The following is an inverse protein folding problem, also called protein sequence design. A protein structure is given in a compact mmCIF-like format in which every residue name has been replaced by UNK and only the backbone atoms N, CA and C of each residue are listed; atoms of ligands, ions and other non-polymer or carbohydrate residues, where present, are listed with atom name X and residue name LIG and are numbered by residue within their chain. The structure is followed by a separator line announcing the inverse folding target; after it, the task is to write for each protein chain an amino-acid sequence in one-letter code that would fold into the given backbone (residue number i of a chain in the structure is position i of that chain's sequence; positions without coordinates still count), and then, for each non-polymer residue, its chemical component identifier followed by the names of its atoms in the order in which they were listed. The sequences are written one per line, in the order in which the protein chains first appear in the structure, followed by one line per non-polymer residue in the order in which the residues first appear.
data_IF_828371346147
#
_entry.id   IF_828371346147
#
_cell.length_a   1.000
_cell.length_b   1.000
_cell.length_c   1.000
_cell.angle_alpha   90.00
_cell.angle_beta   90.00
_cell.angle_gamma   90.00
#
_symmetry.space_group_name_H-M   'P 1'
#
loop_
_entity.id
_entity.type
_entity.pdbx_description
1 polymer ?
#
# COMPACT_ATOMS: atom_id res chain seq x y z
N UNK A 1 7.45 19.92 38.98
CA UNK A 1 8.47 18.67 38.76
C UNK A 1 7.37 17.32 39.74
N UNK A 2 6.53 17.41 41.00
CA UNK A 2 5.84 16.69 41.71
C UNK A 2 4.79 15.75 40.74
N UNK A 3 4.27 17.14 40.13
CA UNK A 3 3.04 16.73 39.36
C UNK A 3 3.00 15.46 38.34
N UNK A 4 4.20 15.83 37.72
CA UNK A 4 4.71 15.39 36.36
C UNK A 4 5.09 13.52 36.35
N UNK A 5 5.72 13.67 38.14
CA UNK A 5 5.76 12.40 38.27
C UNK A 5 4.78 11.52 38.72
N UNK A 6 3.57 12.10 39.39
CA UNK A 6 2.50 11.62 39.62
C UNK A 6 1.69 10.46 38.39
N UNK A 7 1.97 11.73 37.26
CA UNK A 7 1.59 10.96 35.73
C UNK A 7 2.21 10.33 35.30
N UNK A 8 3.27 9.76 35.22
CA UNK A 8 4.38 9.03 35.36
C UNK A 8 4.10 7.75 36.58
N UNK A 9 3.34 7.43 37.24
CA UNK A 9 3.07 7.14 38.33
C UNK A 9 1.57 6.03 37.72
N UNK A 10 0.77 6.62 37.34
CA UNK A 10 -0.25 5.98 37.04
C UNK A 10 -0.44 4.97 35.75
N UNK A 11 0.27 4.60 34.69
CA UNK A 11 0.58 3.85 34.32
C UNK A 11 1.23 2.76 35.31
N UNK A 12 2.53 2.75 35.41
CA UNK A 12 2.66 1.35 36.42
C UNK A 12 2.00 0.90 37.50
N UNK A 13 1.04 1.89 38.03
CA UNK A 13 -0.46 1.28 39.04
C UNK A 13 -1.30 0.79 38.96
N UNK A 14 -1.71 1.21 37.22
CA UNK A 14 -2.75 0.34 36.70
C UNK A 14 -2.58 -0.82 36.22
N UNK A 15 -1.17 -0.99 35.57
CA UNK A 15 -0.78 -2.46 34.81
C UNK A 15 -0.24 -3.34 36.32
N UNK A 16 0.04 -3.27 37.10
CA UNK A 16 0.25 -4.66 38.46
C UNK A 16 -1.42 -5.30 38.63
N UNK A 17 -2.44 -5.09 38.58
CA UNK A 17 -3.59 -5.80 38.55
C UNK A 17 -3.63 -6.45 37.14
N UNK A 18 -3.46 -6.12 36.37
CA UNK A 18 -3.77 -7.31 34.77
C UNK A 18 -2.53 -8.81 34.86
N UNK A 19 -3.71 -9.90 34.79
CA UNK A 19 -3.09 -11.00 34.79
C UNK A 19 -2.83 -10.56 33.09
N UNK A 20 -1.99 -10.10 32.86
CA UNK A 20 -1.34 -10.37 31.31
C UNK A 20 -1.42 -11.48 30.18
N UNK A 21 -1.05 -12.94 30.90
CA UNK A 21 -1.37 -14.21 30.61
C UNK A 21 -2.97 -14.36 29.89
N UNK A 22 -4.12 -13.46 31.12
CA UNK A 22 -5.15 -14.40 30.46
C UNK A 22 -6.01 -12.42 29.51
N UNK A 23 -5.30 -11.60 29.89
CA UNK A 23 -5.01 -10.65 28.28
C UNK A 23 -4.79 -11.11 27.29
N UNK A 24 -3.59 -11.26 27.32
CA UNK A 24 -2.83 -11.96 25.60
C UNK A 24 -3.82 -13.35 25.69
N UNK A 25 -4.36 -14.29 26.13
CA UNK A 25 -5.19 -15.46 25.61
C UNK A 25 -6.45 -15.07 25.20
N UNK A 26 -6.87 -13.64 25.95
CA UNK A 26 -8.09 -12.76 25.53
C UNK A 26 -8.21 -12.69 24.30
N UNK A 27 -7.12 -11.73 23.97
CA UNK A 27 -6.59 -10.42 22.93
C UNK A 27 -6.38 -11.86 21.15
N UNK A 28 -5.44 -13.13 21.96
CA UNK A 28 -5.06 -13.95 20.47
C UNK A 28 -6.13 -14.74 20.55
N UNK A 29 -7.42 -15.15 21.24
CA UNK A 29 -8.70 -15.92 20.86
C UNK A 29 -9.33 -15.47 19.67
N UNK A 30 -9.22 -16.32 19.26
CA UNK A 30 -10.39 -16.09 17.63
C UNK A 30 -9.11 -15.37 16.80
N UNK A 31 -7.91 -15.79 16.64
CA UNK A 31 -6.88 -15.72 15.83
C UNK A 31 -6.54 -16.31 14.50
N UNK A 32 -6.11 -16.15 13.35
CA UNK A 32 -6.41 -17.01 12.41
C UNK A 32 -4.74 -17.12 12.06
N UNK A 33 -3.94 -17.87 12.15
CA UNK A 33 -2.56 -17.88 11.61
C UNK A 33 -2.52 -18.53 10.00
N UNK A 34 -1.87 -17.79 9.28
CA UNK A 34 -2.07 -18.35 7.55
C UNK A 34 -0.89 -18.31 7.13
N UNK A 35 -0.35 -19.28 5.95
CA UNK A 35 0.70 -19.24 5.18
C UNK A 35 0.07 -19.76 3.90
N UNK A 36 0.27 -19.51 2.88
CA UNK A 36 0.29 -19.74 1.68
C UNK A 36 1.39 -19.65 0.27
N UNK A 37 1.70 -20.44 -0.18
CA UNK A 37 2.45 -20.49 -1.51
C UNK A 37 1.93 -20.79 -2.55
N UNK A 38 1.96 -19.88 -3.26
CA UNK A 38 1.46 -20.12 -5.18
C UNK A 38 2.60 -19.91 -6.01
N UNK A 39 2.57 -21.01 -7.38
CA UNK A 39 3.73 -20.76 -8.12
C UNK A 39 2.63 -20.62 -9.23
N UNK A 40 2.99 -19.74 -10.34
CA UNK A 40 2.09 -19.23 -11.48
C UNK A 40 3.60 -19.46 -12.83
N UNK A 41 2.94 -19.84 -13.99
CA UNK A 41 3.77 -19.62 -15.31
C UNK A 41 4.56 -18.63 -15.55
N UNK A 42 5.53 -18.35 -16.31
CA UNK A 42 5.86 -17.13 -16.89
C UNK A 42 5.57 -16.68 -17.57
N UNK A 43 5.45 -15.33 -17.83
CA UNK A 43 4.83 -14.48 -19.11
C UNK A 43 6.60 -15.31 -20.21
N UNK A 44 6.24 -15.01 -21.54
CA UNK A 44 6.94 -15.53 -22.88
C UNK A 44 7.76 -15.26 -22.92
N UNK A 45 9.12 -15.39 -22.92
CA UNK A 45 10.35 -14.81 -23.24
C UNK A 45 10.66 -13.74 -23.75
N UNK A 46 11.37 -12.42 -23.97
CA UNK A 46 11.31 -11.33 -24.77
C UNK A 46 12.39 -11.86 -25.71
N UNK A 47 12.51 -12.10 -26.76
CA UNK A 47 13.36 -11.99 -27.91
C UNK A 47 13.44 -10.63 -28.74
N UNK A 48 15.02 -9.68 -28.30
CA UNK A 48 14.66 -8.63 -28.90
C UNK A 48 16.26 -8.98 -30.28
N UNK A 49 15.11 -8.21 -31.61
CA UNK A 49 16.49 -8.29 -32.30
C UNK A 49 17.19 -7.48 -32.99
N UNK A 50 18.42 -6.86 -32.50
CA UNK A 50 19.26 -5.58 -33.02
C UNK A 50 20.25 -5.95 -33.91
N UNK A 51 20.52 -4.95 -35.24
CA UNK A 51 21.28 -4.72 -36.36
C UNK A 51 22.61 -4.03 -35.81
N UNK A 52 23.82 -4.34 -35.17
CA UNK A 52 24.72 -3.73 -35.11
C UNK A 52 25.38 -3.93 -35.83
N UNK A 53 25.98 -5.83 -36.11
CA UNK A 53 27.12 -5.95 -37.08
C UNK A 53 26.53 -7.30 -37.47
N UNK A 54 25.18 -7.35 -37.71
CA UNK A 54 24.42 -8.45 -38.09
C UNK A 54 22.98 -8.66 -37.68
N UNK A 55 22.38 -10.17 -37.34
CA UNK A 55 21.22 -9.93 -37.19
C UNK A 55 21.51 -10.48 -35.28
N UNK A 56 21.39 -9.87 -34.46
CA UNK A 56 22.27 -10.76 -32.90
C UNK A 56 20.34 -10.52 -32.57
N UNK A 57 20.12 -11.63 -31.83
CA UNK A 57 19.20 -12.21 -30.97
C UNK A 57 19.37 -11.97 -30.02
N UNK A 58 18.97 -11.24 -29.04
CA UNK A 58 19.31 -11.74 -27.46
C UNK A 58 17.77 -12.08 -26.87
N UNK A 59 17.53 -12.86 -26.05
CA UNK A 59 16.52 -13.53 -25.33
C UNK A 59 16.96 -13.27 -24.13
N UNK A 60 15.57 -12.38 -23.45
CA UNK A 60 15.98 -12.13 -21.78
C UNK A 60 14.50 -13.40 -21.26
N UNK A 61 15.11 -14.44 -20.38
CA UNK A 61 14.53 -14.95 -19.88
C UNK A 61 13.79 -14.13 -18.61
N UNK A 62 12.50 -14.66 -18.65
CA UNK A 62 11.32 -14.10 -17.76
C UNK A 62 11.42 -15.36 -16.54
N UNK A 63 11.79 -14.94 -15.76
CA UNK A 63 11.74 -16.59 -14.51
C UNK A 63 9.85 -16.30 -13.77
N UNK A 64 9.38 -17.58 -14.02
CA UNK A 64 8.34 -18.04 -13.13
C UNK A 64 7.67 -16.86 -12.23
N UNK A 65 6.71 -16.58 -12.26
CA UNK A 65 5.58 -15.98 -11.19
C UNK A 65 5.07 -16.39 -9.94
N UNK A 66 5.08 -15.88 -8.60
CA UNK A 66 5.45 -16.96 -7.28
C UNK A 66 4.61 -15.67 -6.49
N UNK A 67 4.26 -16.47 -5.34
CA UNK A 67 3.97 -15.61 -4.22
C UNK A 67 3.50 -16.54 -2.47
N UNK A 68 4.23 -15.92 -2.07
CA UNK A 68 4.52 -16.30 -0.91
C UNK A 68 3.51 -15.40 0.29
N UNK A 69 2.36 -15.99 1.10
CA UNK A 69 2.10 -15.00 2.06
C UNK A 69 2.01 -15.71 3.37
N UNK A 70 2.32 -15.19 4.39
CA UNK A 70 2.42 -15.04 5.62
C UNK A 70 1.49 -13.90 6.50
N UNK A 71 0.63 -14.68 7.57
CA UNK A 71 0.20 -13.53 8.23
C UNK A 71 -0.54 -14.14 9.42
N UNK A 72 -0.70 -13.33 10.56
CA UNK A 72 -1.56 -13.77 11.47
C UNK A 72 -2.90 -12.34 11.77
N UNK A 73 -3.77 -13.04 11.44
CA UNK A 73 -5.36 -11.78 11.83
C UNK A 73 -6.30 -12.32 13.11
N UNK A 74 -7.13 -11.14 13.43
CA UNK A 74 -8.12 -11.21 14.00
C UNK A 74 -9.11 -10.02 13.65
N UNK A 75 -9.76 -10.32 12.49
CA UNK A 75 -11.02 -9.40 12.16
C UNK A 75 -12.60 -9.64 12.30
N UNK A 76 -13.24 -9.07 12.75
CA UNK A 76 -14.92 -9.36 12.70
C UNK A 76 -15.18 -10.35 11.71
N UNK A 77 -15.34 -11.25 11.35
CA UNK A 77 -16.10 -11.71 10.23
C UNK A 77 -17.75 -10.95 9.49
N UNK A 78 -17.97 -10.69 8.62
CA UNK A 78 -19.42 -10.57 8.22
C UNK A 78 -20.08 -11.98 7.83
N UNK A 79 -21.00 -11.37 8.13
CA UNK A 79 -22.05 -12.48 7.50
C UNK A 79 -22.54 -13.24 6.28
N UNK A 80 -21.84 -12.07 5.55
CA UNK A 80 -21.67 -12.86 3.63
C UNK A 80 -20.72 -13.40 3.71
N UNK A 81 -19.49 -12.95 4.34
CA UNK A 81 -18.02 -14.20 4.48
C UNK A 81 -18.44 -15.88 3.76
N UNK A 82 -19.27 -15.97 4.93
CA UNK A 82 -19.61 -18.03 4.61
C UNK A 82 -20.23 -18.24 3.08
N UNK A 83 -21.23 -17.46 2.33
CA UNK A 83 -21.15 -17.46 1.38
C UNK A 83 -20.48 -17.21 0.05
N UNK A 84 -19.54 -15.68 0.38
CA UNK A 84 -18.80 -15.73 -0.20
C UNK A 84 -17.38 -16.93 -0.54
N UNK A 85 -17.06 -17.26 0.90
CA UNK A 85 -15.91 -18.16 0.82
C UNK A 85 -15.98 -20.10 0.98
N UNK A 86 -17.44 -19.91 0.28
CA UNK A 86 -17.62 -21.70 -0.14
C UNK A 86 -16.55 -21.97 -1.19
N UNK A 87 -15.25 -22.34 -0.64
CA UNK A 87 -14.08 -22.91 -0.93
C UNK A 87 -12.39 -22.56 -0.51
N UNK A 88 -12.13 -23.23 0.46
CA UNK A 88 -10.32 -22.77 0.56
C UNK A 88 -9.70 -21.50 0.05
N UNK A 89 -9.36 -21.04 0.81
CA UNK A 89 -8.50 -19.78 0.57
C UNK A 89 -7.31 -20.54 -0.04
N UNK A 90 -6.80 -20.05 -1.39
CA UNK A 90 -6.04 -20.66 -2.67
C UNK A 90 -4.54 -19.99 -2.98
N UNK A 91 -4.53 -18.97 -1.73
CA UNK A 91 -3.31 -17.80 -1.51
C UNK A 91 -3.80 -16.78 -2.44
N UNK A 92 -4.79 -16.62 -3.08
CA UNK A 92 -5.10 -15.20 -4.36
C UNK A 92 -5.96 -14.71 -3.20
N UNK A 93 -6.92 -14.67 -2.62
CA UNK A 93 -7.39 -14.08 -2.00
C UNK A 93 -7.42 -12.57 -1.28
N UNK A 94 -7.79 -11.40 -1.86
CA UNK A 94 -7.49 -10.09 -1.03
C UNK A 94 -8.65 -10.35 -0.47
N UNK A 95 -8.95 -10.06 0.71
CA UNK A 95 -9.86 -10.05 2.11
C UNK A 95 -10.44 -8.40 2.05
N UNK A 96 -10.88 -7.86 0.81
CA UNK A 96 -11.62 -6.65 0.65
C UNK A 96 -12.30 -6.22 1.91
N UNK A 97 -12.80 -7.19 2.88
CA UNK A 97 -13.92 -6.58 3.63
C UNK A 97 -12.67 -6.28 4.65
N UNK A 98 -11.41 -6.51 4.72
CA UNK A 98 -10.69 -5.76 6.18
C UNK A 98 -10.62 -4.44 6.33
N UNK A 99 -10.44 -3.60 5.37
CA UNK A 99 -10.26 -2.03 5.35
C UNK A 99 -11.70 -1.58 6.07
N UNK A 100 -12.94 -2.18 6.25
CA UNK A 100 -14.22 -1.61 6.77
C UNK A 100 -14.08 -1.64 8.20
N UNK A 101 -14.77 -0.07 8.66
CA UNK A 101 -14.86 -0.35 10.49
C UNK A 101 -15.86 -0.81 10.81
N UNK A 102 -17.00 -1.19 9.96
CA UNK A 102 -18.10 -1.99 10.98
C UNK A 102 -18.47 -2.99 10.21
N UNK A 103 -17.99 -4.00 11.50
CA UNK A 103 -18.45 -5.48 11.08
C UNK A 103 -20.19 -5.68 12.01
N UNK A 104 -20.77 -6.77 12.14
CA UNK A 104 -21.67 -7.43 12.65
C UNK A 104 -21.66 -7.30 13.83
N UNK A 105 -20.76 -7.40 14.57
CA UNK A 105 -20.53 -7.03 16.05
C UNK A 105 -19.34 -5.73 16.11
N UNK A 106 -20.54 -4.62 16.08
CA UNK A 106 -19.02 -3.13 15.53
C UNK A 106 -18.13 -2.91 16.85
N UNK A 107 -17.76 -3.63 17.93
CA UNK A 107 -16.91 -3.41 18.62
C UNK A 107 -15.49 -4.62 18.92
N UNK A 108 -14.54 -4.00 19.19
CA UNK A 108 -13.08 -4.88 19.79
C UNK A 108 -12.01 -4.04 19.19
N UNK A 109 -11.31 -5.18 19.48
CA UNK A 109 -9.60 -5.32 18.77
C UNK A 109 -9.90 -6.32 18.33
N UNK A 110 -8.97 -5.73 16.81
CA UNK A 110 -8.98 -6.23 15.27
C UNK A 110 -7.84 -6.16 15.13
N UNK A 111 -7.13 -6.56 14.64
CA UNK A 111 -5.57 -6.56 13.73
C UNK A 111 -5.20 -7.60 12.94
N UNK A 112 -4.26 -7.16 11.72
CA UNK A 112 -3.70 -8.07 11.01
C UNK A 112 -2.42 -7.61 10.80
N UNK A 113 -1.38 -8.53 10.68
CA UNK A 113 -0.31 -8.62 9.82
C UNK A 113 0.06 -9.30 9.41
N UNK A 114 0.46 -9.18 8.08
CA UNK A 114 0.28 -9.64 6.80
C UNK A 114 1.77 -9.17 6.13
N UNK A 115 2.89 -10.50 5.58
CA UNK A 115 3.79 -10.06 4.67
C UNK A 115 3.40 -11.37 3.44
N UNK A 116 3.76 -10.58 2.19
CA UNK A 116 3.53 -10.99 1.03
C UNK A 116 4.69 -10.60 0.18
N UNK A 117 5.04 -11.91 0.05
CA UNK A 117 6.34 -12.06 -0.88
C UNK A 117 6.26 -12.44 -2.69
N UNK A 118 5.92 -11.55 -3.56
CA UNK A 118 5.62 -12.06 -4.46
C UNK A 118 6.34 -11.62 -5.61
N UNK A 119 6.87 -12.18 -6.99
CA UNK A 119 7.30 -12.27 -7.86
C UNK A 119 6.16 -11.86 -8.93
N UNK A 120 6.22 -10.93 -10.00
CA UNK A 120 5.23 -10.61 -10.73
C UNK A 120 6.29 -9.99 -12.32
N UNK A 121 5.92 -10.45 -13.82
CA UNK A 121 6.76 -9.92 -14.53
C UNK A 121 7.88 -9.83 -14.60
N UNK A 122 9.06 -10.76 -13.44
CA UNK A 122 10.35 -10.86 -13.34
C UNK A 122 10.73 -9.49 -12.25
N UNK A 123 10.04 -9.27 -11.99
CA UNK A 123 10.17 -8.26 -10.33
C UNK A 123 9.54 -8.82 -8.59
N UNK A 124 10.78 -8.53 -8.61
CA UNK A 124 10.44 -8.99 -6.79
C UNK A 124 9.66 -8.05 -5.69
N UNK A 125 8.66 -8.17 -5.44
CA UNK A 125 8.16 -7.35 -4.25
C UNK A 125 7.79 -7.99 -2.74
N UNK A 126 8.32 -6.86 -1.66
CA UNK A 126 7.60 -7.67 -0.61
C UNK A 126 6.76 -6.58 -0.01
N UNK A 127 5.71 -6.74 -0.44
CA UNK A 127 4.68 -6.20 0.21
C UNK A 127 4.36 -6.94 2.13
N UNK A 128 3.46 -5.69 2.64
CA UNK A 128 3.41 -5.76 3.88
C UNK A 128 2.30 -4.65 4.15
N UNK A 129 1.41 -5.58 5.07
CA UNK A 129 -0.22 -5.06 5.69
C UNK A 129 -0.40 -5.02 7.09
N UNK A 130 -0.10 -4.34 7.83
CA UNK A 130 -0.05 -4.04 9.14
C UNK A 130 -1.25 -3.17 10.10
N UNK A 131 -2.16 -3.46 10.72
CA UNK A 131 -3.54 -3.11 11.11
C UNK A 131 -3.36 -3.56 12.55
N UNK A 132 -3.51 -2.43 13.35
CA UNK A 132 -4.53 -2.73 14.57
C UNK A 132 -5.10 -1.57 14.71
N UNK A 133 -6.63 -1.95 14.82
CA UNK A 133 -8.00 -1.19 15.20
C UNK A 133 -8.27 -1.38 16.54
N UNK A 134 -8.79 -0.60 17.28
CA UNK A 134 -10.53 -0.20 18.24
C UNK A 134 -11.00 -0.36 18.01
N UNK A 135 -12.51 -0.63 17.92
CA UNK A 135 -13.51 0.36 17.32
C UNK A 135 -14.21 0.03 18.68
N UNK A 136 -15.19 1.20 18.98
CA UNK A 136 -15.51 1.31 19.99
C UNK A 136 -17.23 1.90 20.21
N UNK A 137 -18.47 2.29 20.89
CA UNK A 137 -19.58 3.09 19.99
C UNK A 137 -19.29 4.50 19.76
N UNK A 138 -18.11 5.17 20.18
CA UNK A 138 -18.32 6.75 20.13
C UNK A 138 -16.81 7.25 19.66
N UNK A 139 -15.66 5.89 19.13
CA UNK A 139 -14.70 6.00 18.69
C UNK A 139 -14.06 4.97 17.87
N UNK A 140 -13.09 5.17 16.99
CA UNK A 140 -12.02 4.14 16.31
C UNK A 140 -10.63 4.93 16.61
N UNK A 141 -9.92 4.10 16.87
CA UNK A 141 -8.29 4.28 16.87
C UNK A 141 -7.88 2.97 16.03
N UNK A 142 -6.88 3.99 15.33
CA UNK A 142 -6.02 2.74 13.98
C UNK A 142 -5.03 2.75 13.78
N UNK A 143 -3.83 2.15 14.07
CA UNK A 143 -2.64 2.23 13.47
C UNK A 143 -2.15 1.51 12.31
N UNK A 144 -1.90 1.48 11.52
CA UNK A 144 -1.73 0.76 10.07
C UNK A 144 -0.42 1.28 9.53
N UNK A 145 0.49 0.44 9.00
CA UNK A 145 1.56 0.46 8.57
C UNK A 145 1.40 -0.57 6.85
N UNK A 146 1.73 0.03 5.95
CA UNK A 146 1.47 -0.56 4.80
C UNK A 146 2.67 -0.38 3.63
N UNK A 147 2.75 -1.18 3.18
CA UNK A 147 4.37 -1.09 1.76
C UNK A 147 3.85 -1.99 0.73
N UNK A 148 3.01 -1.88 -0.62
CA UNK A 148 3.06 -2.52 -1.72
C UNK A 148 4.04 -1.79 -2.78
N UNK A 149 4.77 -2.50 -2.54
CA UNK A 149 5.72 -2.23 -3.72
C UNK A 149 5.45 -2.18 -5.26
N UNK A 150 4.08 -2.90 -5.41
CA UNK A 150 3.57 -2.76 -6.93
C UNK A 150 3.05 -1.48 -7.26
N UNK A 151 2.64 -0.93 -6.34
CA UNK A 151 2.05 0.21 -6.35
C UNK A 151 2.70 1.85 -5.71
N UNK A 152 4.07 1.41 -5.49
CA UNK A 152 4.89 1.92 -4.90
C UNK A 152 4.63 3.14 -4.22
N UNK A 153 3.98 2.52 -2.74
CA UNK A 153 3.89 2.89 -1.78
C UNK A 153 4.09 2.42 -0.76
N UNK A 154 4.16 3.42 0.54
CA UNK A 154 4.76 2.91 1.93
C UNK A 154 4.28 3.93 2.53
N UNK A 155 3.55 4.27 4.07
CA UNK A 155 3.24 4.48 4.59
C UNK A 155 3.05 3.78 5.83
N UNK A 156 2.98 4.89 7.18
CA UNK A 156 2.90 4.59 8.34
C UNK A 156 1.60 5.47 9.39
N UNK A 157 0.25 5.09 9.10
CA UNK A 157 -0.96 6.03 9.88
C UNK A 157 -0.98 5.73 11.30
N UNK A 158 -1.29 6.46 11.65
CA UNK A 158 -2.02 6.55 13.35
C UNK A 158 -3.32 7.43 13.03
N UNK A 159 -4.36 6.53 13.27
CA UNK A 159 -5.52 7.72 13.43
C UNK A 159 -6.80 7.61 14.53
N UNK A 160 -7.16 8.47 15.22
CA UNK A 160 -8.13 8.65 16.21
C UNK A 160 -9.83 9.37 15.75
N UNK A 161 -10.19 8.83 15.76
CA UNK A 161 -12.00 9.30 15.29
C UNK A 161 -12.98 9.26 16.08
N UNK A 162 -13.65 9.80 15.85
CA UNK A 162 -14.77 10.36 16.93
C UNK A 162 -15.81 9.30 15.97
N UNK A 163 -16.49 8.42 16.75
CA UNK A 163 -17.66 8.07 16.08
C UNK A 163 -19.40 8.29 16.14
N UNK A 164 -19.89 8.63 15.31
CA UNK A 164 -21.50 8.49 15.30
C UNK A 164 -22.44 7.26 14.71
N UNK A 165 -22.82 6.16 15.84
CA UNK A 165 -23.43 5.09 15.04
C UNK A 165 -25.14 5.84 14.82
N UNK A 166 -25.61 5.90 13.82
CA UNK A 166 -27.43 6.20 13.71
C UNK A 166 -27.96 5.01 14.10
N UNK A 167 -27.24 3.37 13.68
CA UNK A 167 -27.95 2.45 13.50
C UNK A 167 -26.98 1.33 13.43
N UNK A 168 -27.18 0.21 13.56
CA UNK A 168 -26.20 -1.13 13.18
C UNK A 168 -25.75 -1.07 12.17
N UNK A 169 -25.87 -0.88 11.39
CA UNK A 169 -25.64 -0.94 9.53
C UNK A 169 -24.91 0.42 9.18
N UNK A 170 -25.47 1.31 9.73
CA UNK A 170 -24.58 2.72 9.27
C UNK A 170 -24.16 3.69 10.64
N UNK A 171 -23.20 3.86 10.55
CA UNK A 171 -21.59 5.05 11.13
C UNK A 171 -21.00 6.14 10.30
N UNK A 172 -21.14 7.54 10.59
CA UNK A 172 -20.14 7.88 10.13
C UNK A 172 -18.97 8.63 11.46
N UNK A 173 -18.03 8.88 10.87
CA UNK A 173 -16.21 9.22 11.69
C UNK A 173 -16.00 9.99 11.27
N UNK A 174 -15.46 10.94 12.20
CA UNK A 174 -14.56 12.42 12.10
C UNK A 174 -13.30 12.41 13.00
N UNK A 175 -12.67 12.92 12.77
CA UNK A 175 -11.02 12.67 13.66
C UNK A 175 -10.03 13.67 12.73
N UNK A 176 -8.82 13.04 13.67
CA UNK A 176 -7.17 12.89 13.19
C UNK A 176 -6.63 12.11 12.80
N UNK A 177 -5.88 12.23 11.34
CA UNK A 177 -4.81 11.09 11.04
C UNK A 177 -3.99 11.58 11.25
N UNK A 178 -2.32 11.02 11.40
CA UNK A 178 -1.03 10.75 11.43
C UNK A 178 -0.93 10.54 10.51
N UNK A 179 -0.09 10.82 9.31
CA UNK A 179 0.57 9.62 8.27
C UNK A 179 2.38 10.28 8.55
N UNK A 180 2.93 8.94 8.35
CA UNK A 180 4.78 9.16 8.23
C UNK A 180 4.76 8.71 6.78
N UNK A 181 5.24 9.11 5.74
CA UNK A 181 6.13 8.45 4.40
C UNK A 181 6.93 8.79 3.76
N UNK A 182 7.79 8.35 2.29
CA UNK A 182 8.28 9.21 1.77
C UNK A 182 8.01 10.29 1.31
N UNK A 183 8.93 11.49 0.70
CA UNK A 183 7.58 12.79 0.12
C UNK A 183 7.61 12.29 -1.20
N UNK A 184 6.54 11.43 -1.10
CA UNK A 184 5.62 11.61 -2.43
C UNK A 184 5.24 12.96 -3.03
N UNK A 185 5.27 13.14 -4.06
CA UNK A 185 5.30 14.46 -5.04
C UNK A 185 7.21 14.89 -5.84
N UNK A 186 8.15 14.72 -4.37
CA UNK A 186 9.04 15.05 -5.33
C UNK A 186 9.55 15.20 -6.46
N UNK A 187 10.06 15.57 -7.13
CA UNK A 187 11.09 15.82 -8.31
C UNK A 187 12.94 15.72 -7.77
N UNK A 188 13.28 14.73 -8.01
CA UNK A 188 14.85 14.42 -8.09
C UNK A 188 15.21 15.56 -8.74
N UNK A 189 14.91 16.30 -10.14
CA UNK A 189 15.09 16.53 -11.12
C UNK A 189 15.04 18.29 -10.86
N UNK A 190 14.41 19.09 -10.21
CA UNK A 190 13.50 20.08 -9.90
C UNK A 190 14.62 21.21 -9.98
N UNK A 191 15.72 20.70 -9.32
CA UNK A 191 17.08 21.85 -8.95
C UNK A 191 18.26 21.44 -10.24
N UNK A 192 18.13 20.47 -11.11
CA UNK A 192 18.96 20.24 -11.84
C UNK A 192 18.73 20.58 -13.22
N UNK A 193 16.93 20.99 -13.48
CA UNK A 193 16.84 21.26 -14.95
C UNK A 193 17.09 22.66 -15.41
N UNK A 194 17.96 22.78 -16.70
CA UNK A 194 18.52 23.96 -17.17
C UNK A 194 16.85 24.62 -17.36
N UNK A 195 17.08 26.23 -17.23
CA UNK A 195 16.28 26.99 -17.54
C UNK A 195 15.58 26.86 -19.11
N UNK A 196 16.00 26.36 -20.02
CA UNK A 196 15.12 25.61 -21.03
C UNK A 196 14.73 24.18 -20.44
N UNK A 197 14.24 23.25 -19.78
CA UNK A 197 13.57 22.30 -19.31
C UNK A 197 14.37 21.27 -19.81
N UNK A 198 15.72 21.43 -19.97
CA UNK A 198 16.38 20.22 -20.32
C UNK A 198 17.61 19.47 -19.38
N UNK A 199 17.49 18.61 -18.96
CA UNK A 199 18.36 17.88 -18.13
C UNK A 199 20.00 17.42 -18.20
N UNK A 200 20.36 18.18 -17.22
CA UNK A 200 22.22 18.18 -17.82
C UNK A 200 22.81 16.46 -17.50
N UNK A 201 21.95 15.89 -18.12
CA UNK A 201 22.66 14.28 -17.97
C UNK A 201 24.10 13.99 -17.92
N UNK A 202 25.29 14.31 -18.34
CA UNK A 202 26.38 14.67 -18.54
C UNK A 202 26.89 14.95 -17.10
N UNK A 203 26.36 16.18 -16.50
CA UNK A 203 26.69 16.36 -15.10
C UNK A 203 26.54 15.32 -14.05
N UNK A 204 24.84 14.74 -14.40
CA UNK A 204 24.82 13.97 -13.63
C UNK A 204 25.55 12.20 -13.45
N UNK A 205 25.63 12.26 -14.46
CA UNK A 205 26.81 10.82 -15.14
C UNK A 205 28.12 11.58 -14.46
N UNK A 206 28.61 12.23 -14.93
CA UNK A 206 30.04 12.56 -14.25
C UNK A 206 29.90 12.78 -12.17
N UNK A 207 28.47 13.12 -11.83
CA UNK A 207 28.85 13.18 -10.46
C UNK A 207 28.32 11.94 -9.91
N UNK A 208 27.61 10.82 -10.49
CA UNK A 208 27.89 9.71 -10.00
C UNK A 208 28.58 8.65 -10.54
N UNK A 209 29.73 9.38 -11.02
CA UNK A 209 31.17 8.45 -11.58
C UNK A 209 31.60 7.92 -12.67
N UNK A 210 30.63 8.17 -13.63
CA UNK A 210 30.72 7.96 -15.22
C UNK A 210 31.98 8.37 -15.52
N UNK A 211 32.88 7.99 -16.40
CA UNK A 211 34.14 8.70 -17.08
C UNK A 211 33.46 8.64 -18.73
N UNK A 212 34.15 10.13 -19.29
CA UNK A 212 34.24 10.11 -20.61
C UNK A 212 35.79 9.53 -20.82
N UNK A 213 36.38 8.63 -21.79
CA UNK A 213 37.73 8.72 -22.25
C UNK A 213 37.57 9.32 -24.14
N UNK A 214 38.91 9.24 -24.34
CA UNK A 214 39.29 9.27 -25.87
C UNK A 214 38.61 8.36 -26.34
N UNK A 215 38.08 8.89 -27.72
CA UNK A 215 37.36 8.15 -28.39
C UNK A 215 35.72 7.44 -28.26
N UNK A 216 35.00 8.41 -27.58
CA UNK A 216 33.84 8.08 -27.69
C UNK A 216 33.34 6.91 -26.41
N UNK A 217 34.21 6.34 -26.10
CA UNK A 217 33.98 5.25 -24.82
C UNK A 217 33.86 5.57 -23.44
N UNK A 218 33.16 5.31 -23.01
CA UNK A 218 31.95 5.62 -21.54
C UNK A 218 32.51 4.13 -20.97
N UNK A 219 32.64 4.84 -19.53
CA UNK A 219 32.72 3.80 -18.32
C UNK A 219 31.71 3.99 -17.31
N UNK A 220 31.74 2.92 -16.98
CA UNK A 220 30.97 3.07 -15.19
C UNK A 220 31.93 3.65 -14.02
N UNK A 221 31.36 3.75 -13.09
CA UNK A 221 32.55 3.79 -11.72
C UNK A 221 33.17 2.81 -11.54
N UNK A 222 32.73 1.52 -11.62
CA UNK A 222 33.81 0.74 -11.82
C UNK A 222 35.12 0.37 -12.65
N UNK A 223 34.82 1.46 -13.67
CA UNK A 223 36.05 1.17 -15.02
C UNK A 223 35.67 0.79 -16.12
N UNK A 224 33.91 -0.56 -15.91
CA UNK A 224 34.03 -0.66 -17.08
C UNK A 224 33.30 -0.33 -18.08
N UNK A 225 33.80 -0.77 -19.21
CA UNK A 225 33.40 0.00 -20.45
C UNK A 225 31.64 -0.27 -20.73
N UNK A 226 30.70 0.97 -21.19
CA UNK A 226 29.15 0.67 -20.68
C UNK A 226 29.15 1.34 -22.25
N UNK A 227 29.52 2.13 -23.12
CA UNK A 227 29.41 2.56 -24.18
C UNK A 227 30.38 3.32 -25.05
N UNK A 228 30.63 2.45 -26.64
CA UNK A 228 31.30 3.42 -27.18
C UNK A 228 31.19 4.41 -28.17
N UNK A 229 29.98 4.73 -27.88
CA UNK A 229 29.77 5.90 -28.88
C UNK A 229 28.34 6.28 -27.94
N UNK A 230 28.60 7.59 -27.85
CA UNK A 230 27.71 9.11 -27.72
C UNK A 230 26.48 8.30 -27.34
N UNK A 231 25.95 8.30 -28.75
CA UNK A 231 24.42 7.58 -28.97
C UNK A 231 23.99 6.94 -28.41
N UNK A 232 24.76 5.98 -28.46
CA UNK A 232 24.47 4.01 -27.36
C UNK A 232 24.96 4.50 -25.57
N UNK A 233 25.64 5.51 -25.15
CA UNK A 233 25.75 6.03 -24.02
C UNK A 233 24.05 6.85 -23.60
N UNK A 234 23.82 7.61 -24.43
CA UNK A 234 22.52 8.16 -24.45
C UNK A 234 21.23 7.50 -24.10
N UNK A 235 20.74 6.68 -25.47
CA UNK A 235 19.89 6.20 -25.69
C UNK A 235 19.75 4.99 -24.56
N UNK A 236 21.09 4.43 -24.06
CA UNK A 236 20.68 2.87 -23.20
C UNK A 236 21.38 3.20 -21.75
N UNK A 237 22.23 3.71 -21.69
CA UNK A 237 22.96 4.23 -20.21
C UNK A 237 22.46 5.24 -19.62
N UNK A 238 22.19 6.60 -19.96
CA UNK A 238 21.72 7.59 -19.44
C UNK A 238 20.48 7.28 -18.63
N UNK A 239 18.95 6.83 -19.72
CA UNK A 239 18.16 6.31 -18.82
C UNK A 239 18.13 5.82 -17.43
N UNK A 240 19.26 4.93 -17.28
CA UNK A 240 19.67 3.87 -16.06
C UNK A 240 20.20 4.87 -14.85
N UNK A 241 21.04 5.82 -15.59
CA UNK A 241 22.24 6.78 -14.19
C UNK A 241 21.10 8.12 -14.05
N UNK A 242 20.21 8.40 -14.59
CA UNK A 242 18.91 9.02 -14.37
C UNK A 242 17.96 8.51 -13.58
N UNK A 243 17.52 7.41 -13.51
CA UNK A 243 16.86 6.70 -12.80
C UNK A 243 17.55 6.03 -11.44
N UNK A 244 18.93 5.48 -11.62
CA UNK A 244 19.58 5.51 -10.00
C UNK A 244 19.80 6.66 -9.46
N UNK A 245 19.93 7.96 -9.98
CA UNK A 245 20.18 9.35 -9.37
C UNK A 245 18.84 9.94 -8.93
N UNK A 246 17.79 9.90 -9.70
CA UNK A 246 15.99 10.21 -8.81
C UNK A 246 16.42 8.95 -7.61
N UNK A 247 16.45 7.40 -7.44
CA UNK A 247 16.31 6.68 -6.44
C UNK A 247 17.15 7.31 -5.16
N UNK A 248 18.33 7.54 -5.57
CA UNK A 248 19.50 8.09 -4.98
C UNK A 248 19.02 9.33 -3.77
N UNK A 249 18.44 10.41 -4.79
CA UNK A 249 17.85 11.89 -3.98
C UNK A 249 16.37 11.40 -3.43
N UNK A 250 16.03 10.26 -3.47
CA UNK A 250 14.30 9.97 -3.26
C UNK A 250 14.91 9.43 -1.61
N UNK A 251 16.17 8.19 -1.80
CA UNK A 251 16.49 7.27 -0.68
C UNK A 251 17.41 8.57 0.01
N UNK A 252 18.00 9.30 0.08
CA UNK A 252 18.09 10.70 0.81
C UNK A 252 17.59 11.19 1.45
N UNK A 253 16.00 11.48 1.89
CA UNK A 253 15.06 12.08 2.11
C UNK A 253 14.50 11.82 3.17
N UNK A 254 14.52 12.45 4.62
CA UNK A 254 13.75 11.73 5.64
C UNK A 254 12.27 11.85 5.50
N UNK A 255 11.68 10.66 6.07
CA UNK A 255 10.27 10.11 5.79
C UNK A 255 9.67 11.92 6.69
N UNK A 256 8.44 12.13 5.92
CA UNK A 256 7.76 13.39 6.40
C UNK A 256 6.49 12.86 7.10
N UNK A 257 6.08 14.09 7.58
CA UNK A 257 5.05 13.79 8.98
C UNK A 257 4.29 14.58 8.77
N UNK A 258 2.98 14.27 8.14
CA UNK A 258 1.71 15.15 7.89
C UNK A 258 0.51 14.66 8.83
N UNK A 259 -0.56 15.58 8.96
CA UNK A 259 -1.40 15.60 10.14
C UNK A 259 -2.72 15.94 9.18
N UNK A 260 -3.93 15.47 8.97
CA UNK A 260 -5.00 15.74 7.88
C UNK A 260 -6.12 15.49 8.96
N UNK A 261 -7.18 16.18 8.77
CA UNK A 261 -8.77 15.57 9.52
C UNK A 261 -8.99 14.31 8.27
N UNK A 262 -9.86 13.95 9.02
CA UNK A 262 -10.58 12.32 8.63
C UNK A 262 -11.86 12.54 8.83
N UNK A 263 -12.84 12.13 7.28
CA UNK A 263 -14.27 12.11 7.62
C UNK A 263 -14.33 10.32 6.90
N UNK A 264 -14.99 9.99 7.62
CA UNK A 264 -15.37 8.28 7.30
C UNK A 264 -16.67 8.00 7.03
N UNK A 265 -17.80 7.05 6.69
CA UNK A 265 -18.83 6.23 6.29
C UNK A 265 -18.63 4.80 6.37
N UNK A 266 -19.01 4.02 6.84
CA UNK A 266 -19.41 2.49 6.93
C UNK A 266 -20.97 2.36 6.58
N UNK A 267 -21.46 1.49 6.09
CA UNK A 267 -23.09 1.04 5.77
C UNK A 267 -22.46 -0.42 5.67
N UNK A 268 -23.44 -1.19 6.15
CA UNK A 268 -23.12 -2.74 6.21
C UNK A 268 -24.79 -3.41 6.05
N UNK A 269 -25.33 -4.27 5.09
CA UNK A 269 -26.59 -4.22 4.92
C UNK A 269 -26.14 -6.07 4.43
N UNK A 270 -27.00 -6.58 5.25
CA UNK A 270 -27.01 -8.35 5.21
C UNK A 270 -28.19 -8.98 4.90
N UNK A 271 -28.32 -9.87 4.25
CA UNK A 271 -29.68 -10.98 4.17
C UNK A 271 -29.50 -12.31 2.79
N UNK A 272 -30.18 -13.17 3.64
CA UNK A 272 -30.19 -14.43 2.14
C UNK A 272 -29.60 -14.05 0.97
N UNK A 273 -30.28 -13.21 0.44
CA UNK A 273 -30.44 -12.70 -1.28
C UNK A 273 -29.75 -11.79 -1.48
N UNK A 274 -29.12 -10.97 -0.01
CA UNK A 274 -28.44 -9.69 -0.78
C UNK A 274 -27.66 -9.61 0.41
N UNK A 275 -26.52 -9.01 0.06
CA UNK A 275 -25.75 -8.40 1.31
C UNK A 275 -24.66 -7.04 0.33
N UNK A 276 -24.38 -5.94 1.31
CA UNK A 276 -23.92 -4.49 0.14
C UNK A 276 -23.14 -4.29 2.29
N UNK A 277 -21.11 -4.20 1.56
CA UNK A 277 -21.31 -3.16 2.68
C UNK A 277 -19.88 -2.55 1.73
N UNK A 278 -20.39 -1.24 2.29
CA UNK A 278 -19.41 -0.48 1.85
C UNK A 278 -18.78 1.31 2.83
N UNK A 279 -17.80 1.11 2.69
CA UNK A 279 -17.06 2.29 3.43
C UNK A 279 -16.21 3.51 2.66
N UNK A 280 -15.78 4.42 2.77
CA UNK A 280 -15.19 5.87 2.50
C UNK A 280 -14.50 6.45 3.70
N UNK A 281 -13.01 6.69 2.98
CA UNK A 281 -12.79 7.64 3.95
C UNK A 281 -12.18 8.76 2.78
N UNK A 282 -12.59 10.34 3.78
CA UNK A 282 -12.05 11.37 2.84
C UNK A 282 -11.49 12.23 3.73
N UNK A 283 -10.18 12.75 3.19
CA UNK A 283 -9.13 13.66 4.01
C UNK A 283 -9.26 15.10 3.22
N UNK A 284 -10.31 15.68 3.68
CA UNK A 284 -10.47 16.84 3.10
C UNK A 284 -9.10 18.23 2.93
N UNK A 285 -8.59 18.08 4.06
CA UNK A 285 -7.72 19.42 4.49
C UNK A 285 -6.55 18.41 5.58
N UNK A 286 -5.58 18.96 4.79
CA UNK A 286 -4.14 18.67 5.29
C UNK A 286 -3.49 19.61 6.08
N UNK A 287 -2.76 19.71 7.30
CA UNK A 287 -2.38 20.46 7.96
C UNK A 287 -1.00 21.17 7.53
N UNK A 288 -0.97 22.37 6.77
CA UNK A 288 0.64 22.63 6.56
C UNK A 288 1.83 22.62 7.78
N UNK A 289 2.45 21.90 7.60
CA UNK A 289 3.71 21.96 8.41
C UNK A 289 4.96 22.56 7.44
N UNK A 290 5.34 23.43 7.71
CA UNK A 290 6.66 24.45 7.36
C UNK A 290 7.55 23.22 7.12
N UNK A 291 7.93 22.84 6.14
CA UNK A 291 8.81 21.69 6.42
C UNK A 291 9.69 22.11 4.55
N UNK A 292 10.74 21.52 4.43
CA UNK A 292 11.30 21.88 3.36
C UNK A 292 10.47 20.63 2.17
N UNK A 293 10.22 19.00 2.54
CA UNK A 293 9.24 18.19 1.99
C UNK A 293 8.21 18.24 2.14
N UNK A 294 7.91 19.08 2.24
CA UNK A 294 5.96 18.69 2.98
C UNK A 294 5.16 19.10 1.16
N UNK A 295 4.88 18.21 1.39
CA UNK A 295 3.70 17.56 -0.51
C UNK A 295 2.96 18.76 -0.71
N UNK A 296 2.56 20.01 0.83
CA UNK A 296 2.15 21.01 0.32
C UNK A 296 2.57 21.88 -0.52
N UNK A 297 3.91 21.68 -0.70
CA UNK A 297 5.14 22.62 -1.42
C UNK A 297 5.14 21.46 -3.00
N UNK A 298 5.07 20.89 -2.77
CA UNK A 298 5.35 19.73 -4.58
C UNK A 298 3.01 19.88 -5.25
N UNK A 299 2.25 20.30 -4.52
CA UNK A 299 1.09 20.13 -4.82
C UNK A 299 0.42 21.55 -4.77
N UNK A 300 1.59 22.25 -4.61
CA UNK A 300 1.04 23.56 -4.90
C UNK A 300 -0.02 24.10 -3.92
N UNK A 301 -0.42 23.75 -2.68
CA UNK A 301 -1.25 23.67 -1.79
C UNK A 301 -2.11 22.79 -1.10
N UNK A 302 -3.18 23.01 -0.89
CA UNK A 302 -4.33 21.81 -0.41
C UNK A 302 -4.32 21.00 -1.33
N UNK A 303 -4.60 19.32 -1.36
CA UNK A 303 -5.40 18.39 -2.35
C UNK A 303 -6.25 17.41 -1.26
N UNK A 304 -7.15 16.50 -1.78
CA UNK A 304 -7.96 15.71 -1.34
C UNK A 304 -7.65 14.37 -1.52
N UNK A 305 -7.67 13.57 -0.27
CA UNK A 305 -7.37 12.28 -0.32
C UNK A 305 -8.16 11.37 0.14
N UNK A 306 -8.28 10.54 -0.67
CA UNK A 306 -9.83 9.72 -0.10
C UNK A 306 -9.60 7.85 -0.57
N UNK A 307 -10.64 7.15 -0.10
CA UNK A 307 -10.32 5.65 0.11
C UNK A 307 -11.91 5.31 0.06
N UNK A 308 -12.36 4.39 -0.43
CA UNK A 308 -13.33 3.63 0.01
C UNK A 308 -13.50 2.09 -0.83
N UNK A 309 -14.47 1.44 -0.06
CA UNK A 309 -14.67 0.11 -0.69
C UNK A 309 -16.04 -0.25 -0.97
N UNK A 310 -16.37 -1.49 -1.90
CA UNK A 310 -17.55 -1.85 -2.07
C UNK A 310 -17.56 -3.11 -1.77
N UNK A 311 -18.54 -3.99 -1.09
CA UNK A 311 -18.39 -5.40 -1.48
C UNK A 311 -20.13 -5.72 -1.87
N UNK A 312 -21.05 -5.77 -3.09
CA UNK A 312 -21.84 -6.21 -3.16
C UNK A 312 -22.10 -7.39 -3.90
N UNK A 313 -22.81 -8.33 -3.54
CA UNK A 313 -23.88 -9.20 -3.94
C UNK A 313 -25.00 -9.96 -3.82
N UNK A 314 -25.62 -10.57 -5.33
CA UNK A 314 -27.30 -10.39 -5.16
C UNK A 314 -27.44 -11.93 -5.97
N UNK A 315 -28.18 -12.94 -4.81
CA UNK A 315 -28.67 -14.11 -5.22
C UNK A 315 -30.08 -14.45 -5.71
N UNK A 316 -30.27 -14.29 -7.30
CA UNK A 316 -31.49 -14.32 -8.25
C UNK A 316 -32.50 -15.72 -7.36
N UNK A 317 -31.88 -16.34 -7.25
CA UNK A 317 -32.11 -18.02 -7.09
C UNK A 317 -31.31 -19.17 -6.56
N UNK A 318 -31.44 -20.37 -5.89
CA UNK A 318 -30.18 -20.94 -5.47
C UNK A 318 -29.28 -21.61 -6.55
N UNK A 319 -29.42 -21.25 -7.85
CA UNK A 319 -28.43 -21.82 -8.75
C UNK A 319 -27.58 -20.48 -9.18
N UNK A 320 -28.33 -19.32 -9.34
CA UNK A 320 -27.83 -18.28 -9.86
C UNK A 320 -27.42 -16.98 -9.06
N UNK A 321 -25.94 -16.20 -9.03
CA UNK A 321 -26.01 -15.41 -7.84
C UNK A 321 -24.45 -14.52 -8.46
N UNK A 322 -24.40 -13.16 -8.40
CA UNK A 322 -23.24 -12.05 -8.69
C UNK A 322 -22.89 -11.49 -7.66
N UNK A 323 -21.37 -11.15 -8.09
CA UNK A 323 -21.00 -10.61 -6.66
C UNK A 323 -19.84 -8.68 -7.38
N UNK A 324 -19.85 -8.40 -7.03
CA UNK A 324 -19.16 -6.90 -7.19
C UNK A 324 -18.18 -6.81 -6.34
N UNK A 325 -17.22 -6.83 -5.74
CA UNK A 325 -16.43 -6.29 -4.68
C UNK A 325 -15.21 -5.29 -4.91
N UNK A 326 -14.78 -4.71 -4.36
CA UNK A 326 -13.38 -3.53 -4.62
C UNK A 326 -12.99 -2.45 -3.78
N UNK A 327 -11.65 -2.25 -3.73
CA UNK A 327 -11.66 -1.27 -3.03
C UNK A 327 -10.33 -0.11 -3.76
N UNK A 328 -10.26 1.26 -3.78
CA UNK A 328 -10.04 2.15 -4.07
C UNK A 328 -9.16 3.34 -3.10
N UNK A 329 -7.84 3.56 -3.91
CA UNK A 329 -7.21 4.67 -2.97
C UNK A 329 -6.86 5.64 -3.93
N UNK A 330 -6.90 7.12 -3.28
CA UNK A 330 -6.17 8.08 -3.80
C UNK A 330 -5.28 8.73 -2.86
N UNK A 331 -3.92 8.58 -2.64
CA UNK A 331 -2.94 9.63 -1.84
C UNK A 331 -2.00 10.00 -2.10
N UNK A 332 -1.44 11.41 -2.00
CA UNK A 332 -0.44 11.47 -2.41
C UNK A 332 -0.36 12.08 -4.11
N UNK A 333 -1.58 11.91 -4.52
CA UNK A 333 -1.68 12.13 -6.35
C UNK A 333 -1.37 10.45 -7.07
N UNK A 334 -0.92 9.61 -6.18
CA UNK A 334 -1.15 7.77 -6.44
C UNK A 334 -2.40 7.44 -6.59
N UNK A 335 -2.80 6.78 -7.26
CA UNK A 335 -4.03 5.87 -7.59
C UNK A 335 -3.98 4.35 -7.50
N UNK A 336 -4.28 3.66 -6.43
CA UNK A 336 -4.41 1.99 -6.71
C UNK A 336 -5.54 1.55 -6.46
N UNK A 337 -5.94 0.55 -6.99
CA UNK A 337 -7.55 -0.55 -6.78
C UNK A 337 -7.20 -1.69 -7.15
N UNK A 338 -8.15 -2.06 -6.47
CA UNK A 338 -8.38 -3.92 -6.80
C UNK A 338 -9.96 -3.94 -7.14
N UNK A 339 -10.16 -4.80 -7.41
CA UNK A 339 -11.66 -5.01 -7.77
C UNK A 339 -11.97 -6.75 -8.72
N UNK A 340 -12.75 -7.29 -8.14
CA UNK A 340 -13.34 -8.51 -8.33
C UNK A 340 -15.00 -8.52 -8.69
N UNK A 341 -15.15 -8.94 -9.53
CA UNK A 341 -16.74 -9.30 -10.32
C UNK A 341 -16.86 -10.66 -11.17
N UNK A 342 -18.16 -11.61 -10.78
CA UNK A 342 -18.47 -12.57 -10.96
C UNK A 342 -19.44 -13.37 -11.32
N UNK A 343 -20.12 -14.09 -11.83
CA UNK A 343 -21.43 -14.73 -11.95
C UNK A 343 -21.20 -16.65 -11.20
N UNK A 344 -21.67 -16.68 -10.19
CA UNK A 344 -21.87 -17.70 -10.03
C UNK A 344 -23.12 -18.77 -10.15
N UNK A 345 -23.00 -20.03 -10.96
CA UNK A 345 -23.86 -20.52 -11.16
C UNK A 345 -23.76 -22.20 -10.68
N UNK A 346 -24.91 -22.64 -10.07
CA UNK A 346 -24.67 -23.71 -9.01
C UNK A 346 -25.99 -24.43 -9.92
N UNK A 347 -25.37 -25.93 -10.37
CA UNK A 347 -26.18 -26.55 -11.00
C UNK A 347 -26.35 -27.65 -9.74
N UNK A 348 -27.61 -27.79 -9.41
CA UNK A 348 -28.15 -28.13 -7.91
C UNK A 348 -28.66 -30.24 -8.75
#
# INVERSE_FOLDING_TARGET
MRSLLLLLLIPFTVYSQINVKDQIKRTLKFSTFYAAYNGNNSISDVTTYSVLDGLNTTTTETPYDYSAVFGIRKIQRFGYEPNIQNRFKNGTENSFSDAATVGSKSKGFEYLFEFDYRRQQGKEFLNQDHFIRYIADRYVLKVEYLEDGFADIGYFEASQRFRHKFNRKFSVNIGGMQRISEPYGFDPFADCLRPDGSIPWMKIATDMGYNWGLNDIYTDPNGEIVANSTEVFQEVVVPQILSDYADIQRNALPNKWEYSAVLGFDYYRYSKNFWLHSWANLLPYHIDIENQYSYHKFNDGQWLDYSGGLIFGYRFNRSLGIFAEGRYHQYWNRSWYEFSTGINYIIL
#
